data_IF_447597905874
#
_entry.id   IF_447597905874
#
_cell.length_a   1.000
_cell.length_b   1.000
_cell.length_c   1.000
_cell.angle_alpha   90.00
_cell.angle_beta   90.00
_cell.angle_gamma   90.00
#
_symmetry.space_group_name_H-M   'P 1'
#
loop_
_entity.id
_entity.type
_entity.pdbx_description
1 polymer ?
#
# COMPACT_ATOMS: atom_id res chain seq x y z
N UNK A 1 -18.11 4.88 -6.65
CA UNK A 1 -17.30 5.14 -5.47
C UNK A 1 -16.12 6.26 -4.87
N UNK A 2 -15.14 6.10 -5.88
CA UNK A 2 -13.96 6.83 -5.79
C UNK A 2 -14.59 8.50 -5.48
N UNK A 3 -15.30 9.08 -6.53
CA UNK A 3 -15.74 10.13 -6.93
C UNK A 3 -17.09 11.00 -5.63
N UNK A 4 -17.68 10.09 -5.00
CA UNK A 4 -18.19 10.12 -4.01
C UNK A 4 -17.71 10.58 -2.49
N UNK A 5 -16.23 9.25 -2.38
CA UNK A 5 -15.65 9.35 -1.55
C UNK A 5 -14.51 11.07 -1.40
N UNK A 6 -14.05 11.29 -2.78
CA UNK A 6 -13.99 12.35 -3.02
C UNK A 6 -14.88 13.66 -2.69
N UNK A 7 -16.15 13.71 -3.09
CA UNK A 7 -16.82 14.64 -2.68
C UNK A 7 -17.75 14.96 -1.48
N UNK A 8 -17.48 13.67 -0.52
CA UNK A 8 -18.00 13.99 0.91
C UNK A 8 -16.51 14.77 1.37
N UNK A 9 -15.31 14.04 0.96
CA UNK A 9 -13.96 15.13 1.71
C UNK A 9 -14.05 16.48 1.25
N UNK A 10 -14.61 16.59 -0.45
CA UNK A 10 -14.22 18.27 -0.50
C UNK A 10 -15.01 18.92 -0.01
N UNK A 11 -16.55 18.31 0.82
CA UNK A 11 -17.76 19.41 1.02
C UNK A 11 -17.29 19.54 2.54
N UNK A 12 -16.49 18.59 3.59
CA UNK A 12 -16.18 18.32 4.80
C UNK A 12 -15.21 19.40 4.85
N UNK A 13 -13.89 19.13 4.48
CA UNK A 13 -12.97 19.87 3.91
C UNK A 13 -13.10 21.57 3.31
N UNK A 14 -13.88 21.81 2.29
CA UNK A 14 -14.24 22.81 2.15
C UNK A 14 -15.56 23.77 3.04
N UNK A 15 -16.30 22.98 3.44
CA UNK A 15 -17.34 24.00 4.83
C UNK A 15 -16.47 24.66 5.94
N UNK A 16 -16.03 23.57 6.47
CA UNK A 16 -14.43 24.09 7.42
C UNK A 16 -13.50 25.11 7.22
N UNK A 17 -12.94 25.32 6.04
CA UNK A 17 -12.21 26.18 5.31
C UNK A 17 -13.36 27.87 5.64
N UNK A 18 -14.24 27.57 4.63
CA UNK A 18 -15.38 28.42 4.72
C UNK A 18 -15.83 28.82 6.08
N UNK A 19 -15.85 28.25 7.14
CA UNK A 19 -16.73 28.87 8.47
C UNK A 19 -15.44 29.29 9.02
N UNK A 20 -14.62 28.16 9.69
CA UNK A 20 -13.56 28.64 10.24
C UNK A 20 -11.86 29.59 9.20
N UNK A 21 -11.88 29.18 8.23
CA UNK A 21 -10.64 29.91 7.76
C UNK A 21 -9.39 29.05 8.25
N UNK A 22 -9.72 27.77 8.76
CA UNK A 22 -8.82 26.96 9.60
C UNK A 22 -8.87 25.57 9.37
N UNK A 23 -7.79 24.97 8.90
CA UNK A 23 -7.66 23.21 8.79
C UNK A 23 -7.43 22.71 10.11
N UNK A 24 -7.45 21.17 10.79
CA UNK A 24 -6.86 20.78 11.60
C UNK A 24 -5.57 20.06 11.05
N UNK A 25 -4.71 20.03 11.49
CA UNK A 25 -3.11 19.91 11.41
C UNK A 25 -3.33 18.15 10.06
N UNK A 26 -2.22 18.95 9.37
CA UNK A 26 -2.26 17.70 8.44
C UNK A 26 -3.76 17.76 6.91
N UNK A 27 -4.54 18.33 6.73
CA UNK A 27 -5.49 18.64 6.22
C UNK A 27 -5.25 19.67 5.26
N UNK A 28 -4.46 20.54 5.00
CA UNK A 28 -4.34 21.43 4.52
C UNK A 28 -3.98 20.86 2.61
N UNK A 29 -2.73 19.92 2.91
CA UNK A 29 -3.00 19.35 1.10
C UNK A 29 -3.89 18.46 1.27
N UNK A 30 -4.83 18.22 1.88
CA UNK A 30 -6.04 17.29 1.40
C UNK A 30 -7.07 18.28 0.72
N UNK A 31 -6.94 19.35 1.43
CA UNK A 31 -7.83 20.82 0.55
C UNK A 31 -7.20 20.48 -0.82
N UNK A 32 -6.13 21.13 -0.84
CA UNK A 32 -4.98 20.96 -1.87
C UNK A 32 -5.76 19.96 -3.21
N UNK A 33 -5.44 18.38 -2.46
CA UNK A 33 -5.76 18.18 -3.38
C UNK A 33 -7.29 17.74 -3.42
N UNK A 34 -8.09 18.01 -2.72
CA UNK A 34 -9.53 17.95 -3.33
C UNK A 34 -9.62 19.01 -4.67
N UNK A 35 -9.37 20.00 -4.46
CA UNK A 35 -9.21 21.25 -5.74
C UNK A 35 -8.57 20.86 -7.09
N UNK A 36 -7.46 19.89 -6.65
CA UNK A 36 -6.68 19.48 -7.51
C UNK A 36 -7.63 18.18 -8.35
N UNK A 37 -8.06 17.70 -8.03
CA UNK A 37 -8.99 16.30 -8.10
C UNK A 37 -10.45 16.94 -8.52
N UNK A 38 -10.82 17.75 -9.06
CA UNK A 38 -11.46 18.36 -9.29
C UNK A 38 -11.27 18.52 -10.72
N UNK A 39 -10.07 19.65 -10.64
CA UNK A 39 -9.48 20.15 -11.58
C UNK A 39 -9.08 19.01 -13.17
N UNK A 40 -8.03 17.45 -12.43
CA UNK A 40 -8.72 16.60 -13.07
C UNK A 40 -9.51 15.95 -13.55
N UNK A 41 -10.51 16.20 -12.80
CA UNK A 41 -11.82 15.35 -13.28
C UNK A 41 -11.90 16.10 -15.18
N UNK A 42 -12.18 17.57 -14.44
CA UNK A 42 -12.57 18.05 -16.12
C UNK A 42 -11.70 18.10 -17.30
N UNK A 43 -10.28 17.86 -16.70
CA UNK A 43 -8.83 17.89 -17.63
C UNK A 43 -9.07 16.29 -18.16
N UNK A 44 -9.50 15.16 -17.32
CA UNK A 44 -10.28 13.33 -18.14
C UNK A 44 -11.01 13.54 -19.19
N UNK A 45 -12.26 14.08 -18.43
CA UNK A 45 -13.63 14.06 -19.49
C UNK A 45 -13.35 14.92 -20.54
N UNK A 46 -12.33 16.34 -20.89
CA UNK A 46 -11.75 16.55 -21.86
C UNK A 46 -10.98 15.86 -22.53
N UNK A 47 -9.78 14.81 -21.90
CA UNK A 47 -8.79 13.90 -22.84
C UNK A 47 -9.66 13.25 -23.18
N UNK A 48 -10.67 12.25 -22.70
CA UNK A 48 -11.86 11.43 -23.25
C UNK A 48 -12.33 12.05 -24.51
N UNK A 49 -12.76 13.04 -24.63
CA UNK A 49 -13.62 13.81 -25.49
C UNK A 49 -12.60 14.22 -26.87
N UNK A 50 -11.51 14.58 -26.68
CA UNK A 50 -10.36 14.57 -27.72
C UNK A 50 -9.93 13.62 -28.45
N UNK A 51 -9.58 12.70 -27.28
CA UNK A 51 -8.91 11.10 -27.61
C UNK A 51 -9.47 9.43 -27.68
N UNK A 52 -10.58 9.77 -27.04
CA UNK A 52 -11.24 8.72 -27.05
C UNK A 52 -11.14 7.78 -25.73
N UNK A 53 -11.99 6.80 -25.54
CA UNK A 53 -11.91 5.90 -24.47
C UNK A 53 -11.08 4.87 -24.86
N UNK A 54 -9.69 5.01 -24.07
CA UNK A 54 -8.49 4.11 -24.57
C UNK A 54 -9.27 2.72 -23.28
N UNK A 55 -9.11 1.63 -23.85
CA UNK A 55 -9.64 0.37 -23.26
C UNK A 55 -7.94 -0.25 -22.76
N UNK A 56 -6.63 0.14 -22.86
CA UNK A 56 -5.67 -0.43 -22.37
C UNK A 56 -5.02 -0.04 -21.11
N UNK A 57 -4.16 -0.24 -20.39
CA UNK A 57 -3.27 -0.07 -19.31
C UNK A 57 -2.68 1.11 -19.87
N UNK A 58 -2.60 1.93 -20.93
CA UNK A 58 -1.86 3.07 -21.46
C UNK A 58 -2.74 3.89 -21.39
N UNK A 59 -4.08 3.38 -20.51
CA UNK A 59 -4.56 5.10 -20.61
C UNK A 59 -4.46 5.71 -18.95
N UNK A 60 -3.79 4.51 -18.16
CA UNK A 60 -3.62 5.25 -16.47
C UNK A 60 -2.72 5.95 -16.86
N UNK A 61 -2.30 5.83 -17.75
CA UNK A 61 -0.65 6.39 -17.86
C UNK A 61 -1.05 8.10 -18.46
N UNK A 62 -2.45 8.32 -19.03
CA UNK A 62 -2.51 9.91 -19.44
C UNK A 62 -2.51 10.44 -18.82
N UNK A 63 -1.88 11.74 -18.67
CA UNK A 63 -1.67 13.08 -17.56
C UNK A 63 -2.67 13.24 -17.11
N UNK A 64 -4.02 13.39 -16.96
CA UNK A 64 -5.50 13.28 -16.75
C UNK A 64 -5.26 12.36 -15.27
N UNK A 65 -5.20 11.27 -15.96
CA UNK A 65 -4.84 9.95 -14.90
C UNK A 65 -4.14 10.30 -13.99
N UNK A 66 -2.96 10.86 -14.42
CA UNK A 66 -1.52 11.03 -13.17
C UNK A 66 -1.86 12.01 -12.15
N UNK A 67 -2.15 13.14 -12.81
CA UNK A 67 -2.97 14.05 -12.13
C UNK A 67 -4.24 13.79 -10.77
N UNK A 68 -5.04 13.32 -11.45
CA UNK A 68 -5.86 12.28 -10.51
C UNK A 68 -5.40 11.63 -9.22
N UNK A 69 -4.53 10.57 -9.81
CA UNK A 69 -3.95 10.30 -8.58
C UNK A 69 -3.04 10.83 -7.66
N UNK A 70 -2.04 11.93 -8.10
CA UNK A 70 -1.25 12.76 -7.51
C UNK A 70 -2.31 13.51 -6.46
N UNK A 71 -3.32 13.83 -6.96
CA UNK A 71 -4.15 14.45 -6.16
C UNK A 71 -4.90 13.64 -5.01
N UNK A 72 -5.40 12.47 -5.53
CA UNK A 72 -6.10 11.55 -4.88
C UNK A 72 -5.05 10.83 -3.67
N UNK A 73 -4.25 10.98 -4.08
CA UNK A 73 -2.98 10.52 -3.26
C UNK A 73 -2.58 11.87 -1.88
N UNK A 74 -2.97 13.01 -2.34
CA UNK A 74 -2.89 14.25 -1.22
C UNK A 74 -4.26 14.27 -0.32
N UNK A 75 -5.35 13.82 -1.07
CA UNK A 75 -6.60 14.11 -0.23
C UNK A 75 -6.44 12.59 0.71
N UNK A 76 -5.96 11.27 0.31
CA UNK A 76 -6.34 10.07 1.20
C UNK A 76 -5.33 9.85 1.74
N UNK A 77 -3.74 10.66 2.32
CA UNK A 77 -2.50 11.12 3.21
C UNK A 77 -2.64 11.48 4.43
N UNK A 78 -4.27 12.70 4.00
CA UNK A 78 -4.47 13.29 5.10
C UNK A 78 -4.65 13.05 6.51
N UNK A 79 -5.36 11.69 6.25
CA UNK A 79 -5.57 10.74 7.98
C UNK A 79 -4.30 10.52 8.56
N UNK A 80 -3.36 10.23 7.61
CA UNK A 80 -1.95 9.84 8.02
C UNK A 80 -1.38 10.73 8.60
N UNK A 81 -1.15 12.02 8.05
CA UNK A 81 -0.74 13.34 8.72
C UNK A 81 -1.11 13.67 9.67
N UNK A 82 -2.48 13.75 10.06
CA UNK A 82 -3.24 14.39 11.04
C UNK A 82 -2.54 13.43 11.93
N UNK A 83 -2.76 11.88 11.81
CA UNK A 83 -2.68 10.88 12.94
C UNK A 83 -1.43 11.33 13.43
N UNK A 84 -0.53 11.63 12.61
CA UNK A 84 1.13 12.16 13.11
C UNK A 84 1.59 13.21 13.70
N UNK A 85 0.36 13.97 14.35
CA UNK A 85 0.15 15.80 14.73
C UNK A 85 -0.06 15.34 15.90
N UNK A 86 -1.05 14.02 16.48
CA UNK A 86 -1.47 13.78 17.94
C UNK A 86 -0.32 13.45 18.72
N UNK A 87 -0.47 13.33 20.13
CA UNK A 87 1.07 13.24 21.33
C UNK A 87 0.83 11.79 21.46
N UNK A 88 -0.41 10.92 21.21
CA UNK A 88 -0.23 9.71 22.03
C UNK A 88 0.80 8.57 21.08
N UNK A 89 1.01 7.74 21.75
CA UNK A 89 2.03 6.68 21.25
C UNK A 89 2.02 5.49 21.09
N UNK A 90 -0.04 4.92 21.60
CA UNK A 90 -0.62 4.10 20.99
C UNK A 90 -1.02 4.44 19.98
N UNK A 91 -1.20 3.78 18.61
CA UNK A 91 -2.02 3.74 17.79
C UNK A 91 -3.19 4.19 17.81
N UNK A 92 -4.19 5.26 17.36
CA UNK A 92 -5.30 5.49 17.91
C UNK A 92 -6.11 4.73 16.24
N UNK A 93 -7.15 4.53 16.61
CA UNK A 93 -8.37 3.91 15.59
C UNK A 93 -8.04 4.02 14.01
N UNK A 94 -8.04 5.50 14.74
CA UNK A 94 -8.16 6.46 13.17
C UNK A 94 -6.61 6.26 12.33
N UNK A 95 -5.67 6.06 13.41
CA UNK A 95 -4.56 5.92 12.44
C UNK A 95 -4.37 4.92 11.62
N UNK A 96 -4.87 3.77 12.27
CA UNK A 96 -5.10 1.95 11.72
C UNK A 96 -5.54 1.90 10.60
N UNK A 97 -6.83 2.85 10.59
CA UNK A 97 -7.82 2.86 9.88
C UNK A 97 -7.50 4.53 8.29
N UNK A 98 -7.05 5.02 8.57
CA UNK A 98 -5.92 5.76 7.58
C UNK A 98 -5.33 5.41 7.07
N UNK A 99 -4.15 4.54 7.77
CA UNK A 99 -3.18 3.47 7.30
C UNK A 99 -3.59 2.55 6.09
N UNK A 100 -4.68 2.14 6.18
CA UNK A 100 -5.23 1.17 5.78
C UNK A 100 -5.98 1.61 4.15
N UNK A 101 -6.93 3.12 4.23
CA UNK A 101 -7.12 3.83 2.92
C UNK A 101 -5.90 4.36 2.49
N UNK A 102 -4.43 4.62 3.23
CA UNK A 102 -3.19 4.86 2.15
C UNK A 102 -3.06 3.13 1.48
N UNK A 103 -3.25 2.25 1.93
CA UNK A 103 -2.80 1.06 1.65
C UNK A 103 -4.30 0.22 0.35
N UNK A 104 -4.81 0.86 0.60
CA UNK A 104 -6.23 0.51 0.02
C UNK A 104 -5.61 0.94 -1.18
N UNK A 105 -5.43 2.53 -1.20
CA UNK A 105 -5.38 3.51 -2.05
C UNK A 105 -3.73 3.00 -3.05
N UNK A 106 -2.93 2.60 -2.77
CA UNK A 106 -1.45 1.92 -2.90
C UNK A 106 -1.74 0.67 -3.97
N UNK A 107 -2.92 0.05 -3.71
CA UNK A 107 -3.31 -1.09 -3.94
C UNK A 107 -3.81 -0.94 -5.14
N UNK A 108 -4.89 -0.11 -5.11
CA UNK A 108 -5.42 0.45 -6.63
C UNK A 108 -4.36 0.89 -7.30
N UNK A 109 -3.75 2.00 -7.18
CA UNK A 109 -3.14 2.19 -8.00
C UNK A 109 -1.33 1.73 -8.56
N UNK A 110 -1.51 0.39 -7.94
CA UNK A 110 -0.44 -0.36 -8.18
C UNK A 110 -0.75 -2.13 -8.44
N UNK A 111 -2.07 -1.83 -8.77
CA UNK A 111 -3.25 -3.30 -9.18
C UNK A 111 -2.64 -4.09 -10.00
N UNK A 112 -2.32 -3.02 -11.73
CA UNK A 112 -1.55 -4.03 -12.83
C UNK A 112 -0.31 -5.29 -11.90
N UNK A 113 0.49 -5.04 -10.90
CA UNK A 113 1.40 -5.42 -10.18
C UNK A 113 0.64 -6.11 -8.83
N UNK A 114 -0.75 -6.38 -9.00
CA UNK A 114 -1.21 -6.92 -7.48
C UNK A 114 -1.68 -8.53 -7.62
N UNK A 115 -0.17 -9.00 -6.93
CA UNK A 115 -0.70 -10.69 -6.75
C UNK A 115 -1.91 -11.38 -6.13
N UNK A 116 -3.00 -10.60 -5.55
CA UNK A 116 -4.01 -11.23 -5.12
C UNK A 116 -4.90 -11.41 -6.69
N UNK A 117 -4.93 -10.47 -7.53
CA UNK A 117 -5.43 -10.21 -8.64
C UNK A 117 -4.82 -11.04 -10.16
N UNK A 118 -3.66 -10.74 -10.21
CA UNK A 118 -3.01 -11.36 -11.41
C UNK A 118 -2.14 -12.39 -10.62
N UNK A 119 -2.74 -13.31 -10.36
CA UNK A 119 -1.74 -14.89 -9.58
C UNK A 119 -0.82 -15.75 -10.80
N UNK A 120 0.40 -15.04 -11.18
CA UNK A 120 0.90 -15.51 -12.29
C UNK A 120 0.94 -16.99 -11.85
N UNK A 121 1.44 -17.44 -11.11
CA UNK A 121 2.23 -18.69 -10.61
C UNK A 121 1.00 -19.90 -11.04
N UNK A 122 -0.77 -19.52 -10.84
CA UNK A 122 -1.59 -20.39 -11.05
C UNK A 122 -2.24 -20.04 -11.92
N UNK A 123 -2.54 -18.99 -12.59
CA UNK A 123 -2.68 -18.52 -13.79
C UNK A 123 -2.55 -19.69 -15.10
N UNK A 124 -3.44 -19.38 -15.93
CA UNK A 124 -3.65 -20.33 -17.25
C UNK A 124 -2.06 -19.73 -18.34
N UNK A 125 -2.03 -18.53 -17.96
CA UNK A 125 -0.64 -18.21 -18.98
C UNK A 125 0.69 -18.96 -19.25
N UNK A 126 0.47 -19.90 -18.77
CA UNK A 126 1.58 -21.44 -19.19
C UNK A 126 1.41 -21.96 -21.09
N UNK A 127 0.60 -21.49 -21.58
CA UNK A 127 -0.18 -21.48 -22.87
C UNK A 127 0.45 -20.89 -23.68
N UNK A 128 0.44 -19.24 -23.20
CA UNK A 128 0.55 -17.69 -23.53
C UNK A 128 1.70 -16.95 -23.38
N UNK A 129 2.20 -16.79 -22.22
CA UNK A 129 3.15 -16.50 -22.22
C UNK A 129 4.58 -17.27 -21.47
N UNK A 130 5.77 -16.59 -22.12
CA UNK A 130 7.32 -17.04 -21.86
C UNK A 130 7.04 -17.39 -19.93
N UNK A 131 7.73 -18.68 -19.79
CA UNK A 131 8.19 -18.71 -18.28
C UNK A 131 8.92 -17.45 -17.37
N UNK A 132 10.02 -17.71 -18.06
CA UNK A 132 10.73 -16.20 -17.78
C UNK A 132 10.21 -14.82 -17.55
N UNK A 133 9.11 -14.63 -18.91
CA UNK A 133 8.26 -13.07 -18.35
C UNK A 133 7.51 -13.14 -17.19
N UNK A 134 6.69 -14.66 -17.01
CA UNK A 134 5.72 -14.81 -15.98
C UNK A 134 6.29 -14.72 -14.65
N UNK A 135 7.57 -15.04 -14.49
CA UNK A 135 8.50 -15.51 -13.06
C UNK A 135 8.83 -13.70 -12.85
N UNK A 136 8.87 -13.08 -13.94
CA UNK A 136 9.39 -11.81 -13.92
C UNK A 136 8.22 -10.88 -13.13
N UNK A 137 7.34 -10.86 -13.88
CA UNK A 137 5.76 -10.46 -13.59
C UNK A 137 5.42 -10.57 -11.91
N UNK A 138 5.94 -12.00 -11.66
CA UNK A 138 5.04 -12.05 -10.17
C UNK A 138 6.11 -11.25 -9.48
N UNK A 139 7.30 -11.92 -9.46
CA UNK A 139 8.95 -11.20 -8.81
C UNK A 139 7.97 -9.40 -8.49
N UNK A 140 8.22 -9.03 -9.91
CA UNK A 140 8.13 -7.55 -9.71
C UNK A 140 6.82 -7.40 -8.62
N UNK A 141 6.08 -7.92 -8.77
CA UNK A 141 4.57 -7.41 -7.60
C UNK A 141 4.70 -7.73 -6.32
N UNK A 142 5.55 -8.92 -6.05
CA UNK A 142 4.96 -9.32 -5.11
C UNK A 142 6.56 -8.56 -3.84
N UNK A 143 7.37 -8.12 -4.90
CA UNK A 143 8.25 -7.27 -4.47
C UNK A 143 8.22 -5.87 -4.19
N UNK A 144 7.10 -4.91 -5.35
CA UNK A 144 6.63 -3.74 -5.27
C UNK A 144 5.50 -3.82 -3.76
N UNK A 145 4.62 -4.74 -3.48
CA UNK A 145 3.51 -4.80 -2.78
C UNK A 145 4.57 -4.82 -0.86
N UNK A 146 4.95 -5.52 -1.38
CA UNK A 146 6.20 -6.11 -0.05
C UNK A 146 6.62 -4.79 0.49
N UNK A 147 7.08 -3.82 -0.52
CA UNK A 147 7.99 -2.71 -0.04
C UNK A 147 6.84 -1.76 0.25
N UNK A 148 5.64 -1.40 -0.59
CA UNK A 148 4.74 -0.69 0.22
C UNK A 148 3.94 -0.92 1.57
N UNK A 149 3.73 -2.24 1.82
CA UNK A 149 3.51 -2.97 2.91
C UNK A 149 4.42 -2.54 4.08
N UNK A 150 5.72 -3.01 4.07
CA UNK A 150 6.92 -2.41 4.94
C UNK A 150 7.22 -1.14 5.02
N UNK A 151 7.22 -0.22 4.14
CA UNK A 151 7.11 1.10 4.20
C UNK A 151 6.26 2.09 5.31
N UNK A 152 4.80 1.55 4.76
CA UNK A 152 3.84 1.89 5.60
C UNK A 152 3.99 1.47 6.99
N UNK A 153 4.08 0.33 7.37
CA UNK A 153 3.67 -0.27 8.73
C UNK A 153 5.11 0.48 9.55
N UNK A 154 6.66 0.40 8.57
CA UNK A 154 7.63 1.14 9.51
C UNK A 154 7.27 2.13 9.69
N UNK A 155 7.07 3.22 8.61
CA UNK A 155 6.37 4.57 9.54
C UNK A 155 5.47 4.49 10.12
N UNK A 156 4.36 4.08 10.39
CA UNK A 156 3.93 3.64 11.35
C UNK A 156 4.07 3.34 12.70
N UNK A 157 4.80 2.70 12.70
CA UNK A 157 5.93 2.03 14.11
C UNK A 157 6.98 2.66 14.33
N UNK A 158 7.39 3.82 13.81
CA UNK A 158 8.28 4.94 14.15
C UNK A 158 7.33 5.83 15.03
N UNK A 159 6.35 6.36 14.62
CA UNK A 159 5.48 7.00 15.65
C UNK A 159 4.41 6.53 16.89
N UNK A 160 3.74 4.88 16.23
CA UNK A 160 3.14 4.59 17.30
C UNK A 160 3.58 3.03 17.45
N UNK A 161 2.97 2.63 18.63
CA UNK A 161 2.18 0.86 19.32
C UNK A 161 1.81 0.99 18.76
N UNK A 162 1.15 -0.28 17.28
CA UNK A 162 -0.03 -0.81 16.78
C UNK A 162 -0.48 -1.96 17.54
N UNK A 163 -1.42 -1.52 17.93
CA UNK A 163 -2.30 -3.23 18.58
C UNK A 163 -2.67 -3.74 17.67
N UNK A 164 -2.61 -4.93 18.24
CA UNK A 164 -3.35 -6.59 17.49
C UNK A 164 -4.19 -6.18 16.95
N UNK A 165 -4.48 -6.69 15.34
CA UNK A 165 -5.15 -6.93 14.51
C UNK A 165 -5.10 -5.36 13.73
N UNK A 166 -4.25 -4.71 14.02
CA UNK A 166 -3.75 -3.75 12.97
C UNK A 166 -3.37 -4.07 11.39
N UNK A 167 -2.72 -5.30 11.43
CA UNK A 167 -2.15 -5.82 10.17
C UNK A 167 -3.29 -6.84 9.23
N UNK A 168 -4.30 -7.15 10.21
CA UNK A 168 -5.26 -8.02 9.53
C UNK A 168 -6.64 -6.79 8.86
N UNK A 169 -6.97 -5.88 9.78
CA UNK A 169 -7.56 -4.43 9.03
C UNK A 169 -6.86 -4.03 8.03
N UNK A 170 -5.78 -3.68 7.93
CA UNK A 170 -5.01 -3.40 7.02
C UNK A 170 -4.84 -4.19 5.63
N UNK A 171 -4.18 -5.54 5.65
CA UNK A 171 -4.42 -6.12 4.66
C UNK A 171 -5.62 -6.55 3.74
N UNK A 172 -6.23 -7.17 5.23
CA UNK A 172 -8.03 -7.97 4.74
C UNK A 172 -8.84 -6.90 4.11
N UNK A 173 -8.66 -5.41 4.25
CA UNK A 173 -9.84 -4.82 4.04
C UNK A 173 -9.25 -4.35 2.53
N UNK A 174 -8.48 -4.27 2.14
CA UNK A 174 -7.09 -4.35 1.33
C UNK A 174 -8.12 -5.30 0.21
N UNK A 175 -7.68 -6.52 0.37
CA UNK A 175 -7.87 -7.70 -0.23
C UNK A 175 -9.45 -7.76 -0.75
N UNK A 176 -10.10 -7.50 0.21
CA UNK A 176 -11.55 -7.41 0.70
C UNK A 176 -11.84 -6.24 -0.57
N UNK A 177 -11.57 -5.19 -0.86
CA UNK A 177 -11.95 -3.98 -1.56
C UNK A 177 -11.36 -4.30 -2.88
N UNK A 178 -10.07 -4.76 -3.02
CA UNK A 178 -9.50 -5.05 -4.16
C UNK A 178 -10.45 -6.53 -5.05
N UNK A 179 -11.01 -7.60 -4.23
CA UNK A 179 -11.95 -8.62 -4.85
C UNK A 179 -13.44 -8.08 -5.11
N UNK A 180 -13.70 -6.99 -4.39
CA UNK A 180 -15.26 -6.68 -4.68
C UNK A 180 -15.14 -5.94 -5.70
N UNK A 181 -13.38 -5.61 -6.57
CA UNK A 181 -13.95 -5.01 -8.23
C UNK A 181 -14.00 -5.91 -9.37
N UNK A 182 -13.82 -7.75 -8.55
CA UNK A 182 -14.17 -8.11 -9.86
C UNK A 182 -14.64 -9.82 -9.28
N UNK A 183 -14.69 -10.55 -8.07
CA UNK A 183 -15.34 -11.15 -7.30
C UNK A 183 -15.11 -11.60 -6.06
N UNK A 184 -15.24 -11.78 -5.16
CA UNK A 184 -14.49 -11.90 -3.99
C UNK A 184 -14.28 -13.47 -3.56
N UNK A 185 -13.03 -13.83 -3.19
CA UNK A 185 -12.46 -15.28 -2.73
C UNK A 185 -11.54 -15.25 -1.95
N UNK A 186 -11.41 -16.38 -1.78
CA UNK A 186 -10.41 -17.13 -0.83
C UNK A 186 -8.88 -16.11 -0.31
N UNK A 187 -8.70 -15.23 -1.78
CA UNK A 187 -7.63 -14.25 -1.34
C UNK A 187 -8.02 -13.60 0.10
N UNK A 188 -9.40 -12.98 -0.18
CA UNK A 188 -9.80 -12.27 1.38
C UNK A 188 -9.15 -13.20 2.91
N UNK A 189 -9.52 -14.66 2.43
CA UNK A 189 -8.87 -15.08 4.08
C UNK A 189 -7.53 -15.41 3.90
N UNK A 190 -6.29 -15.47 2.55
CA UNK A 190 -5.61 -15.42 2.48
C UNK A 190 -4.92 -14.09 3.29
N UNK A 191 -5.24 -13.05 2.93
CA UNK A 191 -4.92 -11.62 3.26
C UNK A 191 -4.84 -11.55 4.82
N UNK A 192 -6.34 -12.01 5.53
CA UNK A 192 -6.77 -12.25 6.79
C UNK A 192 -5.74 -12.88 7.66
N UNK A 193 -5.27 -14.16 7.06
CA UNK A 193 -4.00 -14.89 7.75
C UNK A 193 -2.72 -14.22 7.51
N UNK A 194 -2.65 -13.59 6.62
CA UNK A 194 -0.99 -13.36 6.48
C UNK A 194 -0.93 -11.80 7.37
N UNK A 195 -2.01 -11.27 7.68
CA UNK A 195 -2.38 -10.27 8.43
C UNK A 195 -2.13 -10.35 10.42
N UNK A 196 -3.04 -11.47 10.81
CA UNK A 196 -2.98 -12.57 11.82
C UNK A 196 -1.59 -12.70 12.27
N UNK A 197 -0.97 -13.36 10.99
CA UNK A 197 0.54 -13.91 11.28
C UNK A 197 1.28 -12.68 11.78
N UNK A 198 0.95 -11.59 10.87
CA UNK A 198 1.88 -10.28 10.76
C UNK A 198 1.81 -9.63 12.63
N UNK A 199 0.52 -9.72 12.70
CA UNK A 199 -0.05 -9.18 13.88
C UNK A 199 0.84 -9.83 15.40
N UNK A 200 0.70 -11.32 15.54
CA UNK A 200 1.85 -11.74 15.91
C UNK A 200 3.28 -11.14 16.28
N UNK A 201 3.61 -11.27 14.57
CA UNK A 201 5.21 -10.92 14.28
C UNK A 201 4.83 -9.13 14.85
N UNK A 202 4.36 -8.33 14.96
CA UNK A 202 4.03 -6.69 15.72
C UNK A 202 4.54 -7.50 17.57
N UNK A 203 3.99 -7.94 18.21
CA UNK A 203 4.35 -8.78 19.53
C UNK A 203 5.22 -8.78 19.70
N UNK A 204 5.99 -10.53 18.36
CA UNK A 204 7.20 -10.93 19.19
C UNK A 204 8.63 -10.34 18.48
N UNK A 205 8.26 -9.67 17.52
CA UNK A 205 9.28 -8.31 16.90
C UNK A 205 9.56 -7.33 17.58
N UNK A 206 8.83 -6.89 18.34
CA UNK A 206 8.45 -5.44 18.49
C UNK A 206 10.16 -5.13 18.50
N UNK A 207 11.51 -5.39 19.35
CA UNK A 207 12.45 -4.80 19.14
C UNK A 207 13.33 -4.93 17.81
N UNK A 208 12.96 -5.39 17.28
CA UNK A 208 13.59 -5.70 16.17
C UNK A 208 13.27 -5.57 14.75
N UNK A 209 12.87 -4.31 14.06
CA UNK A 209 12.19 -3.47 13.16
C UNK A 209 12.94 -4.15 12.05
N UNK A 210 14.39 -4.23 11.87
CA UNK A 210 14.82 -5.19 10.66
C UNK A 210 14.27 -6.46 9.99
N UNK A 211 14.75 -7.81 11.11
CA UNK A 211 13.92 -8.74 11.08
C UNK A 211 12.08 -8.56 11.06
N UNK A 212 11.62 -7.77 11.52
CA UNK A 212 10.03 -7.89 11.51
C UNK A 212 10.28 -7.46 9.80
N UNK A 213 10.37 -6.45 9.13
CA UNK A 213 10.33 -5.96 7.81
C UNK A 213 10.80 -7.11 7.23
N UNK A 214 11.87 -7.67 7.63
CA UNK A 214 12.13 -9.13 6.71
C UNK A 214 11.20 -10.48 6.75
N UNK A 215 10.50 -10.78 7.91
CA UNK A 215 9.68 -11.75 8.41
C UNK A 215 8.45 -11.70 8.04
N UNK A 216 7.70 -10.34 7.91
CA UNK A 216 6.05 -9.89 7.99
C UNK A 216 6.03 -9.88 6.35
N UNK A 217 6.93 -9.66 4.67
CA UNK A 217 5.92 -9.92 3.93
C UNK A 217 6.39 -11.71 3.47
N UNK A 218 7.57 -12.08 4.07
CA UNK A 218 7.95 -13.12 3.70
C UNK A 218 7.25 -14.41 4.20
N UNK A 219 6.72 -13.95 5.24
CA UNK A 219 5.24 -14.76 6.00
C UNK A 219 4.20 -14.59 4.89
N UNK A 220 3.72 -13.40 4.31
CA UNK A 220 2.35 -13.30 3.91
C UNK A 220 2.69 -13.73 2.97
N UNK A 221 3.95 -13.69 1.57
CA UNK A 221 3.83 -14.40 0.32
C UNK A 221 4.08 -16.31 0.67
N UNK A 222 4.18 -16.44 1.79
CA UNK A 222 4.70 -18.20 2.03
C UNK A 222 2.74 -18.32 2.42
N UNK A 223 2.00 -17.79 3.02
CA UNK A 223 1.38 -18.14 3.44
C UNK A 223 0.33 -17.87 1.70
N UNK A 224 0.35 -16.82 1.23
CA UNK A 224 -0.16 -17.12 -0.04
C UNK A 224 0.25 -17.93 -1.37
N UNK A 225 1.52 -18.13 -1.30
CA UNK A 225 1.87 -19.81 -2.09
C UNK A 225 1.35 -20.88 -1.58
N UNK A 226 1.52 -20.69 -0.07
CA UNK A 226 0.78 -22.59 0.01
C UNK A 226 -0.81 -22.22 -0.21
N UNK A 227 -1.66 -21.09 -0.15
CA UNK A 227 -2.50 -21.57 -0.73
C UNK A 227 -2.65 -20.91 -2.10
N UNK A 228 -2.11 -21.24 -2.69
CA UNK A 228 -2.53 -21.03 -4.38
C UNK A 228 -1.82 -22.51 -4.79
N UNK A 229 -0.94 -23.06 -4.18
CA UNK A 229 -0.87 -24.52 -3.91
C UNK A 229 -1.95 -25.68 -3.33
N UNK A 230 -2.46 -25.17 -3.14
CA UNK A 230 -3.57 -26.02 -2.56
C UNK A 230 -4.83 -26.27 -3.59
N UNK A 231 -5.47 -24.79 -3.83
CA UNK A 231 -6.19 -24.76 -4.53
C UNK A 231 -6.27 -24.67 -5.93
N UNK A 232 -4.90 -24.31 -6.66
CA UNK A 232 -5.29 -24.24 -7.85
C UNK A 232 -4.11 -25.00 -8.31
N UNK A 233 -2.79 -25.71 -7.15
CA UNK A 233 -1.38 -25.60 -7.87
C UNK A 233 -0.30 -24.92 -8.34
N UNK A 234 1.09 -24.96 -8.79
CA UNK A 234 1.55 -23.89 -9.83
C UNK A 234 2.09 -25.36 -11.01
N UNK A 235 2.14 -24.00 -11.73
CA UNK A 235 3.31 -24.77 -13.03
C UNK A 235 4.64 -23.44 -12.55
N UNK A 236 5.26 -23.05 -11.99
CA UNK A 236 6.22 -22.96 -11.52
C UNK A 236 7.02 -23.19 -10.74
N UNK A 237 8.38 -23.40 -10.87
CA UNK A 237 9.36 -24.49 -10.88
C UNK A 237 9.52 -24.30 -8.92
N UNK A 238 10.30 -24.92 -8.28
CA UNK A 238 10.35 -24.75 -6.99
C UNK A 238 11.39 -23.95 -6.85
N UNK A 239 12.66 -23.27 -7.36
CA UNK A 239 13.63 -22.27 -7.17
C UNK A 239 12.09 -20.89 -7.27
N UNK A 240 11.43 -20.81 -7.99
CA UNK A 240 10.63 -19.87 -8.40
C UNK A 240 9.69 -19.50 -7.11
N UNK A 241 8.87 -20.47 -6.62
CA UNK A 241 7.79 -20.52 -5.26
C UNK A 241 8.57 -20.27 -4.58
N UNK A 242 10.09 -20.92 -4.00
CA UNK A 242 10.46 -20.58 -2.88
C UNK A 242 11.02 -19.28 -2.93
N UNK A 243 11.56 -19.18 -4.17
CA UNK A 243 12.67 -17.92 -4.03
C UNK A 243 11.41 -16.52 -3.93
N UNK A 244 10.62 -16.21 -4.11
CA UNK A 244 9.51 -14.88 -4.35
C UNK A 244 9.20 -14.87 -2.72
N UNK A 245 9.59 -15.58 -2.02
CA UNK A 245 8.83 -15.64 -0.13
C UNK A 245 10.21 -15.12 0.42
N UNK A 246 11.39 -15.51 -0.27
CA UNK A 246 12.64 -14.77 0.28
C UNK A 246 13.05 -13.37 -0.64
N UNK A 247 12.84 -13.32 -1.77
CA UNK A 247 12.81 -12.14 -2.61
C UNK A 247 11.86 -10.98 -1.58
N UNK A 248 10.46 -11.34 -1.09
CA UNK A 248 9.83 -10.46 -0.23
C UNK A 248 10.41 -10.09 0.87
N UNK A 249 10.45 -10.78 2.08
CA UNK A 249 11.45 -10.87 3.01
C UNK A 249 12.94 -9.67 2.98
N UNK A 250 13.68 -10.31 1.31
CA UNK A 250 14.49 -9.37 1.64
C UNK A 250 14.23 -7.50 1.27
N UNK A 251 13.53 -7.77 0.17
CA UNK A 251 12.61 -6.41 -0.55
C UNK A 251 12.42 -5.74 0.89
N UNK A 252 11.54 -6.31 1.94
CA UNK A 252 11.45 -5.34 3.48
C UNK A 252 12.39 -5.24 4.16
N UNK A 253 13.50 -6.04 4.47
CA UNK A 253 14.92 -5.71 4.81
C UNK A 253 15.58 -4.51 4.29
N UNK A 254 15.66 -4.42 2.96
CA UNK A 254 16.21 -3.41 2.41
C UNK A 254 15.46 -1.95 2.16
N UNK A 255 14.24 -2.12 2.75
CA UNK A 255 13.26 -0.81 2.60
C UNK A 255 13.63 -0.04 3.56
N UNK A 256 13.65 -1.33 4.73
CA UNK A 256 13.42 -0.99 6.54
C UNK A 256 14.91 -0.61 6.92
N UNK A 257 15.91 -0.77 5.59
CA UNK A 257 17.32 -0.53 5.83
C UNK A 257 17.62 0.86 5.38
N UNK A 258 16.92 1.17 3.97
CA UNK A 258 16.87 2.46 3.50
C UNK A 258 16.46 3.62 4.16
N UNK A 259 15.61 3.18 5.38
CA UNK A 259 14.37 3.96 5.90
C UNK A 259 15.20 4.67 7.51
N UNK A 260 16.55 3.27 7.67
CA UNK A 260 17.27 4.39 9.12
C UNK A 260 17.69 5.64 8.32
N UNK A 261 17.65 6.27 9.08
CA UNK A 261 18.58 7.78 9.22
C UNK A 261 20.18 7.72 9.16
N UNK A 262 21.28 8.14 8.57
CA UNK A 262 22.34 7.58 8.97
C UNK A 262 22.68 8.13 10.54
N UNK A 263 23.69 7.51 11.07
CA UNK A 263 24.28 8.21 12.42
C UNK A 263 24.41 9.70 12.16
N UNK A 264 23.81 10.92 12.98
CA UNK A 264 24.36 12.08 13.09
C UNK A 264 25.88 11.77 12.96
N UNK A 265 26.87 12.55 12.78
CA UNK A 265 28.53 12.13 12.77
C UNK A 265 28.48 13.04 14.24
N UNK A 266 29.02 12.66 15.15
CA UNK A 266 29.77 12.84 16.17
C UNK A 266 29.95 13.86 16.29
N UNK A 267 29.77 15.36 17.33
CA UNK A 267 30.30 16.46 16.93
C UNK A 267 31.91 15.79 17.68
N UNK A 268 32.69 16.53 16.82
CA UNK A 268 33.97 16.62 17.08
C UNK A 268 34.71 17.36 18.38
N UNK A 269 34.59 16.52 19.01
CA UNK A 269 35.29 17.33 20.45
C UNK A 269 36.58 18.25 20.19
N UNK A 270 36.19 19.10 20.49
CA UNK A 270 37.32 19.96 20.50
C UNK A 270 38.32 20.01 21.49
N UNK A 271 39.58 19.90 21.67
CA UNK A 271 39.92 19.54 22.62
C UNK A 271 40.26 20.95 23.13
N UNK A 272 40.10 20.74 25.00
CA UNK A 272 39.82 21.32 25.81
C UNK A 272 41.26 22.15 25.34
N UNK A 273 41.41 23.89 24.96
CA UNK A 273 42.90 24.37 25.32
C UNK A 273 43.31 25.17 26.51
#
# INVERSE_FOLDING_TARGET
MLYSGYAACAVVLGARWVRDRSLPAGYGLSLLGCVGFAVGGVADMLWHTFFGIERSIAAVLSPSHLWLIISGGLVITGTVRAARAGAGRRAPVIAVLGATVVFCYLGLVTSFAQPYFDRVAASPYRTVMPYDQAVTIGLFGVMLQSALLVGLVGKLREKFDLPFGSLTVILGVQAFLLAFTHAIDFMVLVAVAGGLAGDVWLLVLRDRPAVFAAVLPATLYAVYIAALLVVYGTWWEIHAVTGIVVAAGVTGWLVQYLMRGWPAAEPVRQPAG
#
